data_IF_908477179229
#
_entry.id   IF_908477179229
#
_cell.length_a   1.000
_cell.length_b   1.000
_cell.length_c   1.000
_cell.angle_alpha   90.00
_cell.angle_beta   90.00
_cell.angle_gamma   90.00
#
_symmetry.space_group_name_H-M   'P 1'
#
loop_
_entity.id
_entity.type
_entity.pdbx_description
1 polymer ?
#
# COMPACT_ATOMS: atom_id res chain seq x y z
N UNK A 1 -19.50 2.00 4.87
CA UNK A 1 -18.95 1.52 4.04
C UNK A 1 -17.58 2.36 3.58
N UNK A 2 -16.11 1.77 3.69
CA UNK A 2 -14.97 2.33 3.05
C UNK A 2 -14.81 1.99 1.28
N UNK A 3 -15.05 3.18 0.83
CA UNK A 3 -14.98 3.02 -0.67
C UNK A 3 -13.70 1.82 -1.43
N UNK A 4 -13.82 1.05 -1.72
CA UNK A 4 -12.78 0.38 -2.06
C UNK A 4 -11.73 1.12 -3.09
N UNK A 5 -10.61 0.76 -2.89
CA UNK A 5 -9.41 1.22 -3.96
C UNK A 5 -9.34 0.31 -5.28
N UNK A 6 -8.89 1.48 -6.39
CA UNK A 6 -8.83 0.63 -7.91
C UNK A 6 -7.08 1.07 -7.79
N UNK A 7 -6.58 0.51 -9.14
CA UNK A 7 -5.08 1.00 -9.42
C UNK A 7 -5.11 2.48 -10.36
N UNK A 8 -5.88 2.50 -10.40
CA UNK A 8 -6.41 4.26 -11.00
C UNK A 8 -6.26 5.15 -9.97
N UNK A 9 -6.85 4.46 -8.63
CA UNK A 9 -6.79 5.68 -7.35
C UNK A 9 -5.65 5.84 -6.63
N UNK A 10 -4.75 5.08 -6.79
CA UNK A 10 -3.47 4.73 -5.93
C UNK A 10 -2.73 5.58 -6.93
N UNK A 11 -2.69 4.91 -8.82
CA UNK A 11 -1.65 5.71 -8.71
C UNK A 11 -1.97 7.31 -8.93
N UNK A 12 -3.30 7.95 -9.10
CA UNK A 12 -4.02 9.24 -8.94
C UNK A 12 -3.09 9.61 -7.87
N UNK A 13 -3.41 8.95 -6.31
CA UNK A 13 -3.15 9.55 -4.92
C UNK A 13 -1.88 9.51 -4.83
N UNK A 14 -0.84 8.38 -5.24
CA UNK A 14 0.71 8.87 -5.13
C UNK A 14 1.25 9.18 -6.64
N UNK A 15 0.72 9.52 -7.18
CA UNK A 15 1.56 10.00 -8.74
C UNK A 15 2.87 8.87 -8.61
N UNK A 16 2.37 7.65 -8.83
CA UNK A 16 3.31 6.43 -9.08
C UNK A 16 3.42 6.02 -10.76
N UNK A 17 3.90 4.92 -10.97
CA UNK A 17 4.33 4.33 -11.59
C UNK A 17 3.41 3.23 -11.80
N UNK A 18 3.20 1.92 -12.64
CA UNK A 18 2.51 0.93 -12.68
C UNK A 18 3.93 0.11 -13.62
N UNK A 19 4.49 -0.85 -12.36
CA UNK A 19 5.34 -1.66 -13.16
C UNK A 19 5.21 -3.08 -13.72
N UNK A 20 3.88 -3.60 -13.25
CA UNK A 20 3.28 -4.72 -12.99
C UNK A 20 1.89 -4.79 -12.74
N UNK A 21 1.36 -5.44 -13.21
CA UNK A 21 -0.46 -5.56 -13.70
C UNK A 21 -1.01 -6.21 -12.55
N UNK A 22 -2.23 -6.54 -12.43
CA UNK A 22 -3.05 -7.60 -11.71
C UNK A 22 -4.51 -7.63 -12.38
N UNK A 23 -5.37 -8.99 -12.54
CA UNK A 23 -6.44 -8.85 -12.57
C UNK A 23 -7.48 -8.55 -11.65
N UNK A 24 -6.69 -8.21 -10.33
CA UNK A 24 -8.19 -8.04 -9.03
C UNK A 24 -8.36 -6.48 -9.21
N UNK A 25 -9.53 -6.12 -9.90
CA UNK A 25 -10.36 -4.85 -9.77
C UNK A 25 -10.25 -3.80 -8.70
N UNK A 26 -10.54 -4.56 -7.64
CA UNK A 26 -10.56 -3.72 -6.73
C UNK A 26 -9.95 -4.39 -5.10
N UNK A 27 -9.53 -3.54 -3.87
CA UNK A 27 -9.11 -3.57 -2.92
C UNK A 27 -9.80 -2.77 -1.84
N UNK A 28 -9.85 -3.15 -0.58
CA UNK A 28 -10.48 -3.46 0.29
C UNK A 28 -10.15 -2.04 1.32
N UNK A 29 -8.72 -2.02 1.46
CA UNK A 29 -8.20 -0.92 2.07
C UNK A 29 -6.47 -1.07 2.09
N UNK A 30 -5.55 -0.19 2.57
CA UNK A 30 -4.43 0.20 2.36
C UNK A 30 -3.52 -0.41 3.75
N UNK A 31 -2.76 -1.50 4.00
CA UNK A 31 -1.91 -1.76 5.15
C UNK A 31 -0.48 -1.06 5.21
N UNK A 32 0.14 -1.75 5.92
CA UNK A 32 1.66 -0.95 6.21
C UNK A 32 2.68 -2.82 7.30
N UNK A 33 1.79 -3.47 7.58
CA UNK A 33 2.21 -3.91 8.92
C UNK A 33 1.84 -5.16 7.98
N UNK A 34 2.99 -6.85 7.59
CA UNK A 34 2.70 -7.47 7.10
C UNK A 34 2.27 -8.52 7.58
N UNK A 35 2.40 -8.12 9.33
CA UNK A 35 1.65 -9.56 9.95
C UNK A 35 0.24 -9.57 10.01
N UNK A 36 -0.33 -8.11 9.77
CA UNK A 36 -1.77 -8.27 9.78
C UNK A 36 -2.32 -7.94 8.01
N UNK A 37 -1.62 -7.92 7.27
CA UNK A 37 -2.26 -7.17 5.97
C UNK A 37 -3.14 -8.36 5.70
N UNK A 38 -4.13 -8.39 4.76
CA UNK A 38 -5.08 -9.44 3.99
C UNK A 38 -4.47 -9.14 2.52
N UNK A 39 -5.23 -10.43 1.79
CA UNK A 39 -5.07 -10.53 0.32
C UNK A 39 -5.49 -9.28 -0.57
N UNK A 40 -6.63 -8.97 0.10
CA UNK A 40 -7.66 -8.20 -0.59
C UNK A 40 -7.31 -6.44 -0.20
N UNK A 41 -6.24 -6.22 0.31
CA UNK A 41 -5.89 -4.75 0.76
C UNK A 41 -4.16 -4.49 -0.20
N UNK A 42 -4.12 -3.47 -0.44
CA UNK A 42 -2.80 -3.10 -0.87
C UNK A 42 -1.62 -2.76 0.11
N UNK A 43 -0.66 -3.16 0.02
CA UNK A 43 0.36 -3.20 0.74
C UNK A 43 1.40 -2.45 0.55
N UNK A 44 1.71 -1.32 1.39
CA UNK A 44 2.67 -0.14 1.28
C UNK A 44 4.28 -0.56 1.91
N UNK A 45 5.37 -1.12 1.43
CA UNK A 45 6.49 -1.10 1.36
C UNK A 45 7.25 -0.39 2.22
N UNK A 46 7.19 0.28 3.66
CA UNK A 46 7.73 1.69 4.30
C UNK A 46 8.94 1.22 4.87
N UNK A 47 9.86 1.77 4.40
CA UNK A 47 11.53 1.82 5.12
C UNK A 47 11.67 2.83 5.95
N UNK A 48 11.34 1.79 7.16
CA UNK A 48 11.39 2.52 8.48
C UNK A 48 12.50 2.68 9.20
N UNK A 49 13.36 3.39 10.56
CA UNK A 49 14.75 3.13 11.29
C UNK A 49 15.26 1.91 11.21
N UNK A 50 14.77 1.11 11.71
CA UNK A 50 14.41 -0.41 12.17
C UNK A 50 14.22 -1.40 11.12
N UNK A 51 13.54 -1.54 10.32
CA UNK A 51 13.20 -2.49 9.47
C UNK A 51 12.89 -1.97 8.25
N UNK A 52 13.34 -2.77 6.73
CA UNK A 52 12.85 -2.11 5.57
C UNK A 52 11.81 -3.13 5.43
N UNK A 53 10.70 -2.72 4.98
CA UNK A 53 9.32 -3.17 4.27
C UNK A 53 9.64 -3.80 3.35
N UNK A 54 10.13 -3.43 2.26
CA UNK A 54 10.44 -4.39 1.42
C UNK A 54 10.83 -5.59 1.32
N UNK A 55 11.34 -6.37 2.26
CA UNK A 55 12.29 -7.49 2.70
C UNK A 55 10.95 -8.59 3.22
N UNK A 56 9.83 -7.09 3.30
CA UNK A 56 8.23 -8.46 3.49
C UNK A 56 7.90 -8.53 2.15
N UNK A 57 8.09 -8.26 1.49
CA UNK A 57 7.58 -8.25 -0.01
C UNK A 57 6.99 -9.75 -0.48
N UNK A 58 7.64 -10.58 -0.81
CA UNK A 58 8.18 -12.10 -0.56
C UNK A 58 6.82 -12.91 0.29
N UNK A 59 6.70 -12.19 1.39
CA UNK A 59 6.01 -13.30 2.48
C UNK A 59 4.37 -12.54 2.46
N UNK A 60 4.16 -11.05 1.78
CA UNK A 60 2.57 -10.25 1.83
C UNK A 60 2.00 -11.34 0.51
N UNK A 61 2.96 -11.22 -0.73
CA UNK A 61 2.47 -11.86 -1.96
C UNK A 61 2.06 -13.40 -1.83
N UNK A 62 2.58 -13.79 -1.04
CA UNK A 62 2.17 -15.47 -0.63
C UNK A 62 1.19 -15.57 0.25
N UNK A 63 0.56 -14.34 0.50
CA UNK A 63 -0.62 -14.39 1.73
C UNK A 63 -1.83 -13.69 0.85
N UNK A 64 -1.26 -13.77 -0.33
CA UNK A 64 -2.57 -13.71 -1.34
C UNK A 64 -2.77 -11.86 -1.93
N UNK A 65 -1.82 -10.77 -1.57
CA UNK A 65 -1.71 -9.72 -1.36
C UNK A 65 -1.10 -9.17 -3.25
N UNK A 66 -2.39 -8.56 -4.11
CA UNK A 66 -2.53 -8.39 -5.13
C UNK A 66 -2.04 -6.69 -5.27
N UNK A 67 -1.23 -6.32 -4.91
CA UNK A 67 -1.08 -4.97 -4.83
C UNK A 67 0.17 -4.74 -4.03
N UNK A 68 0.92 -3.97 -4.44
CA UNK A 68 1.98 -3.59 -3.40
C UNK A 68 2.61 -2.13 -3.91
N UNK A 69 3.01 -1.51 -3.10
CA UNK A 69 3.66 -0.32 -3.43
C UNK A 69 5.40 0.01 -2.84
N UNK A 70 6.07 0.17 -3.54
CA UNK A 70 7.63 0.41 -2.83
C UNK A 70 8.27 1.13 -3.84
N UNK A 71 9.96 1.36 -3.15
CA UNK A 71 10.42 2.44 -3.37
C UNK A 71 11.08 2.46 -4.76
N UNK A 72 11.11 3.76 -5.63
CA UNK A 72 11.71 3.20 -7.18
C UNK A 72 13.49 2.88 -6.79
N UNK A 73 13.86 3.21 -6.18
CA UNK A 73 15.59 2.90 -6.12
C UNK A 73 15.04 1.21 -5.94
N UNK A 74 14.54 0.54 -5.15
CA UNK A 74 14.56 -1.38 -4.90
C UNK A 74 14.24 -1.29 -5.87
N UNK A 75 13.50 -0.93 -6.90
CA UNK A 75 13.02 -2.06 -8.18
C UNK A 75 14.02 -2.93 -8.42
N UNK A 76 15.21 -2.42 -8.72
CA UNK A 76 16.45 -3.74 -9.33
C UNK A 76 16.41 -4.62 -8.29
N UNK A 77 16.00 -4.67 -7.15
CA UNK A 77 16.41 -5.86 -5.91
C UNK A 77 15.29 -6.57 -5.85
N UNK A 78 13.50 -5.88 -7.02
CA UNK A 78 12.85 -6.96 -6.37
C UNK A 78 12.31 -7.97 -7.36
N UNK A 79 11.67 -8.90 -7.29
CA UNK A 79 11.43 -9.95 -8.13
C UNK A 79 10.08 -9.53 -8.66
N UNK A 80 10.07 -8.64 -9.65
CA UNK A 80 8.79 -7.90 -10.39
C UNK A 80 8.34 -8.81 -11.49
N UNK A 81 9.41 -8.97 -12.09
CA UNK A 81 9.09 -10.54 -13.32
C UNK A 81 8.24 -11.37 -12.64
N UNK A 82 8.35 -11.83 -11.29
CA UNK A 82 7.57 -13.39 -11.05
C UNK A 82 6.44 -12.66 -10.62
N UNK A 83 6.10 -11.03 -10.12
CA UNK A 83 4.46 -10.64 -9.74
C UNK A 83 4.21 -10.57 -10.23
N UNK A 84 4.27 -10.11 -11.90
CA UNK A 84 3.78 -10.09 -12.79
C UNK A 84 3.27 -11.51 -13.24
N UNK A 85 3.72 -12.39 -13.47
CA UNK A 85 3.27 -13.65 -13.47
C UNK A 85 2.25 -14.13 -12.91
N UNK A 86 2.64 -13.63 -11.57
CA UNK A 86 1.62 -14.27 -10.25
C UNK A 86 0.79 -13.28 -10.75
N UNK A 87 -0.01 -12.08 -11.08
CA UNK A 87 -1.01 -10.64 -11.40
C UNK A 87 -0.78 -9.88 -10.14
N UNK A 88 -0.13 -9.63 -9.55
CA UNK A 88 0.55 -8.58 -8.31
C UNK A 88 0.75 -7.56 -9.32
N UNK A 89 0.14 -6.48 -8.92
CA UNK A 89 0.44 -5.10 -8.82
C UNK A 89 1.70 -4.52 -8.45
N UNK A 90 2.21 -3.99 -8.75
CA UNK A 90 3.43 -3.06 -8.53
C UNK A 90 3.41 -1.83 -8.83
N UNK A 91 3.13 -0.98 -7.76
CA UNK A 91 3.24 0.69 -8.29
C UNK A 91 4.72 1.29 -7.87
N UNK A 92 5.32 1.76 -8.37
CA UNK A 92 6.25 2.63 -7.64
C UNK A 92 7.10 4.06 -7.21
N UNK A 93 7.08 4.47 -6.25
CA UNK A 93 6.97 5.73 -6.12
C UNK A 93 8.49 6.25 -5.82
N UNK A 94 8.90 7.39 -5.40
CA UNK A 94 10.24 8.14 -5.14
C UNK A 94 10.23 7.98 -3.73
N UNK A 95 9.01 7.95 -3.04
CA UNK A 95 8.93 8.18 -1.23
C UNK A 95 7.76 7.06 -0.96
N UNK A 96 7.57 5.80 -0.18
CA UNK A 96 6.81 5.41 0.36
C UNK A 96 5.96 5.67 1.23
N UNK A 97 6.63 6.36 2.21
CA UNK A 97 6.03 7.25 3.40
C UNK A 97 5.03 8.91 2.87
N UNK A 98 5.77 9.46 2.14
CA UNK A 98 4.62 10.21 1.04
C UNK A 98 3.95 9.55 0.40
N UNK A 99 3.68 8.48 -0.15
CA UNK A 99 2.52 7.87 -0.93
C UNK A 99 1.68 7.34 0.43
N UNK A 100 1.97 6.82 1.42
CA UNK A 100 0.96 6.61 2.14
C UNK A 100 0.26 8.08 2.94
N UNK A 101 0.85 9.01 3.10
CA UNK A 101 0.40 10.22 3.20
C UNK A 101 -0.48 10.72 2.36
N UNK A 102 0.34 10.70 1.10
CA UNK A 102 -1.32 11.13 -0.24
C UNK A 102 -2.19 10.40 -0.09
N UNK A 103 -2.07 8.72 -0.41
CA UNK A 103 -3.21 7.66 -0.13
C UNK A 103 -4.44 8.20 1.21
N UNK A 104 -3.79 8.82 2.38
CA UNK A 104 -5.10 9.17 3.24
C UNK A 104 -5.29 10.40 2.83
N UNK A 105 -4.61 11.25 2.38
CA UNK A 105 -5.31 12.39 1.66
C UNK A 105 -6.02 12.26 1.07
N UNK A 106 -6.18 11.66 -0.46
CA UNK A 106 -7.01 11.35 -1.17
C UNK A 106 -8.52 10.30 -0.59
N UNK A 107 -7.78 9.79 0.03
CA UNK A 107 -9.44 9.18 1.04
C UNK A 107 -10.24 9.85 1.48
N UNK A 108 -9.54 11.18 2.19
CA UNK A 108 -10.53 11.74 2.85
C UNK A 108 -11.32 12.49 2.05
N UNK A 109 -10.81 13.11 0.72
CA UNK A 109 -11.14 14.07 -0.16
C UNK A 109 -12.35 13.06 -0.75
N UNK A 110 -11.79 11.88 -1.49
CA UNK A 110 -12.93 11.15 -1.63
C UNK A 110 -14.29 10.82 -0.56
N UNK A 111 -14.07 10.69 0.58
CA UNK A 111 -15.15 10.03 1.95
C UNK A 111 -15.56 11.18 1.83
N UNK A 112 -15.46 12.66 1.30
CA UNK A 112 -15.82 13.91 2.35
C UNK A 112 -16.41 13.94 3.59
N UNK A 113 -15.52 13.02 4.15
CA UNK A 113 -16.19 13.39 5.90
C UNK A 113 -15.11 14.41 6.46
N UNK A 114 -15.77 15.26 7.19
CA UNK A 114 -15.23 16.18 8.35
C UNK A 114 -13.87 15.37 9.21
N UNK A 115 -13.02 15.42 8.94
CA UNK A 115 -11.96 14.68 9.61
C UNK A 115 -11.11 15.05 11.35
N UNK A 116 -12.24 14.97 12.05
CA UNK A 116 -11.80 15.20 13.53
C UNK A 116 -10.35 14.68 14.03
N UNK A 117 -9.14 14.92 13.63
CA UNK A 117 -7.84 13.95 13.67
C UNK A 117 -7.88 14.53 15.16
N UNK A 118 -8.11 12.99 16.05
CA UNK A 118 -7.51 12.55 17.21
C UNK A 118 -6.25 12.41 17.22
N UNK A 119 -5.14 12.98 17.56
CA UNK A 119 -4.17 12.67 17.70
C UNK A 119 -3.61 12.57 18.91
N UNK A 120 -3.57 10.71 18.58
CA UNK A 120 -3.21 9.81 19.69
C UNK A 120 -1.51 9.39 20.21
N UNK A 121 -0.97 10.67 20.58
CA UNK A 121 0.40 9.81 20.99
C UNK A 121 0.24 9.46 22.37
N UNK A 122 0.07 7.94 22.19
CA UNK A 122 0.64 6.90 23.60
C UNK A 122 -1.29 5.97 23.59
N UNK A 123 -1.05 4.90 23.31
CA UNK A 123 -2.31 3.62 23.68
C UNK A 123 -3.16 4.55 24.57
N UNK A 124 -4.35 4.17 24.40
CA UNK A 124 -5.27 3.48 25.52
C UNK A 124 -6.21 2.40 24.87
N UNK A 125 -5.91 1.56 24.73
CA UNK A 125 -6.93 0.25 24.45
C UNK A 125 -8.01 0.53 26.10
N UNK A 126 -8.73 0.25 25.80
CA UNK A 126 -9.92 0.23 26.93
C UNK A 126 -10.21 -0.85 27.35
N UNK A 127 -10.46 -1.06 28.70
CA UNK A 127 -11.65 -0.87 28.98
C UNK A 127 -12.25 0.23 30.06
#
# INVERSE_FOLDING_TARGET
MSIPWTIDDILTATAGELVSTTDVARFSGVGIDSRKIRGDEVFVAISGRRHDGHSFLPGVVRQGVKCVIVRSDKLDMLPVSNWQDEAVACVSVEDTTKALGALGAYQRERAGVPVIAITGSNGKTLP
#
